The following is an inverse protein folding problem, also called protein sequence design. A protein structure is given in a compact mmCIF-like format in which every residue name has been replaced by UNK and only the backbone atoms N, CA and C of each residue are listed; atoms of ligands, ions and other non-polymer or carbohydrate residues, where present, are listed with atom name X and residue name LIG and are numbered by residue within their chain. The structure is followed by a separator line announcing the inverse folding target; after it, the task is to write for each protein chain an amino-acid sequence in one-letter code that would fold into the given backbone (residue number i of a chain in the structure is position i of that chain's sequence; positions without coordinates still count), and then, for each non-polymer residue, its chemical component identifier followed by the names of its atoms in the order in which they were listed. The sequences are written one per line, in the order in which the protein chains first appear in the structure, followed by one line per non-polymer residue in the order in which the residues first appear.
data_IF_479460661809
#
_entry.id   IF_479460661809
#
_cell.length_a   1.000
_cell.length_b   1.000
_cell.length_c   1.000
_cell.angle_alpha   90.00
_cell.angle_beta   90.00
_cell.angle_gamma   90.00
#
_symmetry.space_group_name_H-M   'P 1'
#
loop_
_entity.id
_entity.type
_entity.pdbx_description
1 polymer ?
#
# COMPACT_ATOMS: atom_id res chain seq x y z
N UNK A 1 1.00 -5.22 10.96
CA UNK A 1 1.61 -7.01 9.95
C UNK A 1 0.56 -6.67 9.11
N UNK A 2 -0.36 -6.03 9.29
CA UNK A 2 -1.88 -5.98 7.97
C UNK A 2 -0.86 -5.10 6.91
N UNK A 3 -0.13 -3.91 6.99
CA UNK A 3 0.47 -2.88 6.24
C UNK A 3 1.76 -4.09 5.31
N UNK A 4 2.75 -4.58 5.68
CA UNK A 4 3.31 -5.05 5.45
C UNK A 4 3.02 -5.90 4.41
N UNK A 5 2.21 -7.34 5.04
CA UNK A 5 1.35 -7.53 3.86
C UNK A 5 0.72 -7.01 2.94
N UNK A 6 -0.04 -6.60 2.85
CA UNK A 6 -0.09 -5.98 1.71
C UNK A 6 0.99 -4.72 0.91
N UNK A 7 1.73 -4.38 1.32
CA UNK A 7 2.70 -3.70 0.39
C UNK A 7 3.74 -4.59 0.12
N UNK A 8 3.99 -6.29 0.53
CA UNK A 8 4.74 -7.26 0.28
C UNK A 8 3.70 -7.27 -1.25
N UNK A 9 2.32 -7.74 -1.12
CA UNK A 9 1.55 -8.78 -1.70
C UNK A 9 1.33 -7.73 -3.52
N UNK A 10 1.00 -6.61 -2.72
CA UNK A 10 1.13 -5.50 -4.43
C UNK A 10 2.31 -5.56 -4.83
N UNK A 11 3.50 -5.59 -4.43
CA UNK A 11 4.68 -5.56 -5.10
C UNK A 11 4.91 -6.68 -5.64
N UNK A 12 4.92 -8.13 -5.26
CA UNK A 12 4.96 -9.16 -5.50
C UNK A 12 3.65 -9.78 -6.79
N UNK A 13 2.74 -9.27 -6.85
CA UNK A 13 1.63 -9.05 -7.97
C UNK A 13 2.07 -8.55 -9.26
N UNK A 14 3.21 -7.49 -9.42
CA UNK A 14 3.90 -6.71 -10.53
C UNK A 14 4.80 -7.85 -10.76
N UNK A 15 5.02 -8.50 -10.38
CA UNK A 15 5.93 -9.71 -11.01
C UNK A 15 6.08 -10.94 -11.39
N UNK A 16 4.72 -11.52 -10.57
CA UNK A 16 4.11 -12.42 -10.92
C UNK A 16 3.61 -11.80 -12.34
N UNK A 17 2.92 -11.06 -12.26
CA UNK A 17 2.58 -10.74 -13.58
C UNK A 17 3.05 -10.83 -15.22
N UNK A 18 4.42 -10.11 -15.02
CA UNK A 18 5.08 -10.50 -15.96
C UNK A 18 5.84 -11.76 -16.00
N UNK A 19 5.78 -12.77 -14.92
CA UNK A 19 5.86 -14.30 -14.90
C UNK A 19 4.79 -14.73 -16.01
N UNK A 20 3.75 -14.77 -15.88
CA UNK A 20 2.75 -15.34 -16.53
C UNK A 20 2.70 -14.63 -17.69
N UNK A 21 2.97 -13.83 -18.88
CA UNK A 21 3.12 -12.97 -19.91
C UNK A 21 2.36 -11.97 -19.70
N UNK A 22 1.77 -11.03 -18.76
CA UNK A 22 0.29 -10.39 -19.03
C UNK A 22 1.06 -8.84 -18.98
N UNK A 23 2.70 -8.86 -18.39
CA UNK A 23 3.47 -7.94 -18.26
C UNK A 23 3.29 -7.13 -17.49
N UNK A 24 4.19 -5.64 -16.90
CA UNK A 24 3.95 -5.17 -15.69
C UNK A 24 3.07 -4.38 -15.25
N UNK A 25 2.17 -5.19 -14.42
CA UNK A 25 0.69 -3.62 -14.13
C UNK A 25 1.37 -3.09 -12.91
N UNK A 26 1.66 -1.47 -13.40
CA UNK A 26 1.46 -0.70 -12.22
C UNK A 26 0.56 -0.08 -11.45
N UNK A 27 -0.66 -0.23 -12.07
CA UNK A 27 -1.84 0.53 -11.16
C UNK A 27 -2.27 0.07 -9.80
N UNK A 28 -3.01 1.15 -8.79
CA UNK A 28 -3.36 0.41 -8.07
C UNK A 28 -3.60 2.18 -6.78
N UNK A 29 -4.34 1.95 -5.71
CA UNK A 29 -4.11 3.28 -5.00
C UNK A 29 -2.88 4.07 -4.48
N UNK A 30 -2.38 3.51 -3.87
CA UNK A 30 -0.85 3.80 -3.60
C UNK A 30 0.04 3.36 -4.09
N UNK A 31 1.24 3.47 -4.53
CA UNK A 31 2.34 3.47 -5.60
C UNK A 31 3.03 3.43 -4.06
N UNK A 32 4.62 3.50 -5.13
CA UNK A 32 6.06 3.34 -3.74
C UNK A 32 6.17 4.34 -2.94
N UNK A 33 6.30 5.65 -3.84
CA UNK A 33 6.32 7.42 -3.36
C UNK A 33 5.92 7.65 -2.45
N UNK A 34 4.47 7.10 -2.94
CA UNK A 34 3.01 7.98 -2.21
C UNK A 34 2.94 7.48 -0.75
N UNK A 35 3.65 6.43 -0.35
CA UNK A 35 3.62 6.00 1.20
C UNK A 35 5.00 6.28 1.67
N UNK A 36 6.01 6.77 1.11
CA UNK A 36 6.74 6.97 1.54
C UNK A 36 6.97 8.73 1.90
N UNK A 37 6.13 9.59 1.02
CA UNK A 37 5.54 10.96 1.62
C UNK A 37 4.58 10.81 2.66
N UNK A 38 3.45 9.80 2.41
CA UNK A 38 2.67 9.99 3.94
C UNK A 38 3.49 9.43 4.94
N UNK A 39 4.17 8.39 5.16
CA UNK A 39 5.11 8.24 6.03
C UNK A 39 5.73 9.69 6.57
N UNK A 40 6.81 10.53 5.47
CA UNK A 40 7.31 11.58 5.74
C UNK A 40 6.97 12.74 6.71
N UNK A 41 5.78 12.66 5.65
CA UNK A 41 4.64 13.75 6.40
C UNK A 41 4.08 13.52 7.98
N UNK A 42 3.59 12.47 7.69
CA UNK A 42 3.32 11.58 9.45
C UNK A 42 4.41 11.65 10.37
N UNK A 43 5.36 11.63 10.37
CA UNK A 43 6.55 11.96 11.08
C UNK A 43 6.97 13.31 11.25
N UNK A 44 7.07 14.29 10.66
CA UNK A 44 6.61 15.79 10.75
C UNK A 44 5.69 15.70 11.73
N UNK A 45 4.77 15.19 11.20
CA UNK A 45 2.98 15.82 12.31
C UNK A 45 3.33 14.94 13.38
N UNK A 46 3.97 14.07 13.59
CA UNK A 46 4.15 13.23 15.14
C UNK A 46 5.30 14.18 15.53
N UNK A 47 6.23 14.35 15.18
CA UNK A 47 7.54 15.68 15.71
C UNK A 47 6.52 17.03 16.07
N UNK A 48 5.87 17.22 15.85
CA UNK A 48 5.44 18.68 15.79
C UNK A 48 3.92 18.02 17.01
N UNK A 49 3.54 17.39 17.19
CA UNK A 49 2.03 17.35 17.39
C UNK A 49 2.24 15.64 17.89
N UNK A 50 2.80 14.98 19.24
CA UNK A 50 2.85 13.85 19.15
C UNK A 50 1.82 12.78 20.16
N UNK A 51 0.72 14.05 20.31
CA UNK A 51 -0.54 13.35 21.14
C UNK A 51 -1.20 12.34 20.21
N UNK A 52 -2.15 11.52 20.69
CA UNK A 52 -2.48 10.67 20.03
C UNK A 52 -4.23 11.02 19.88
N UNK A 53 -4.77 10.74 18.63
CA UNK A 53 -6.14 10.80 17.96
C UNK A 53 -6.65 9.59 18.20
N UNK A 54 -7.64 9.13 18.99
CA UNK A 54 -8.30 8.27 18.94
C UNK A 54 -7.65 6.68 19.38
N UNK A 55 -6.38 7.13 19.89
CA UNK A 55 -5.41 5.50 20.64
C UNK A 55 -4.27 5.80 19.35
N UNK A 56 -4.19 6.49 18.29
CA UNK A 56 -3.43 6.68 17.23
C UNK A 56 -2.37 7.53 17.30
N UNK A 57 -1.39 7.28 17.40
CA UNK A 57 -0.52 9.47 16.92
C UNK A 57 -1.10 9.02 14.92
N UNK A 58 -0.30 10.30 14.63
CA UNK A 58 -0.18 10.44 13.53
C UNK A 58 -0.02 9.83 12.69
N UNK A 59 1.27 9.07 13.18
CA UNK A 59 2.31 8.01 12.17
C UNK A 59 1.35 6.62 12.27
N UNK A 60 0.63 6.21 13.82
CA UNK A 60 -0.08 5.29 13.80
C UNK A 60 -1.23 5.48 12.50
N UNK A 61 -1.90 6.57 12.32
CA UNK A 61 -2.62 6.62 11.86
C UNK A 61 -2.58 6.24 9.81
N UNK A 62 -1.25 6.82 9.50
CA UNK A 62 -0.72 6.66 8.52
C UNK A 62 -0.04 5.24 7.75
N UNK A 63 -0.14 4.33 9.28
CA UNK A 63 0.61 3.07 8.86
C UNK A 63 -1.44 1.89 8.48
N UNK A 64 -2.69 2.75 9.57
CA UNK A 64 -3.79 2.22 8.85
C UNK A 64 -4.15 2.46 7.46
N UNK A 65 -3.45 3.34 7.05
CA UNK A 65 -4.48 3.80 5.58
C UNK A 65 -3.38 3.21 4.84
N UNK A 66 -1.74 3.30 5.02
CA UNK A 66 -1.60 2.29 4.23
C UNK A 66 -1.58 0.56 3.72
N UNK A 67 -2.24 0.50 4.79
CA UNK A 67 -2.73 -1.08 5.29
C UNK A 67 -3.67 -1.24 4.65
N UNK A 68 -4.88 -0.18 4.68
CA UNK A 68 -6.25 -0.34 3.78
C UNK A 68 -5.90 -0.42 2.35
N UNK A 69 -5.02 0.77 2.06
CA UNK A 69 -4.89 0.94 0.61
C UNK A 69 -4.01 -0.01 -0.42
N UNK A 70 -3.01 -0.87 0.41
CA UNK A 70 -2.36 -1.72 -0.17
C UNK A 70 -2.75 -2.92 0.16
N UNK A 71 -4.12 -3.66 0.64
CA UNK A 71 -4.66 -4.90 0.71
C UNK A 71 -5.94 -3.91 -0.24
N UNK A 72 -6.31 -3.30 -0.65
CA UNK A 72 -7.38 -3.46 -1.60
C UNK A 72 -6.73 -2.97 -2.85
N UNK A 73 -5.25 -2.19 -3.05
CA UNK A 73 -4.58 -2.65 -4.15
C UNK A 73 -4.44 -3.41 -4.75
N UNK A 74 -3.90 -4.49 -3.71
CA UNK A 74 -3.43 -6.16 -3.96
C UNK A 74 -4.86 -6.73 -4.34
N UNK A 75 -5.90 -7.09 -3.82
CA UNK A 75 -7.11 -7.44 -4.45
C UNK A 75 -7.48 -6.88 -5.84
N UNK A 76 -7.35 -5.32 -6.66
CA UNK A 76 -7.45 -4.85 -7.46
C UNK A 76 -6.55 -5.63 -8.78
N UNK A 77 -5.25 -5.39 -8.02
CA UNK A 77 -3.90 -6.39 -9.27
C UNK A 77 -4.16 -7.54 -9.47
N UNK A 78 -4.48 -8.78 -8.40
CA UNK A 78 -5.11 -9.65 -8.77
C UNK A 78 -6.20 -10.28 -9.25
N UNK A 79 -7.40 -9.75 -9.06
CA UNK A 79 -8.61 -9.38 -10.10
C UNK A 79 -8.57 -9.15 -11.61
N UNK A 80 -7.83 -7.73 -11.38
CA UNK A 80 -7.26 -7.63 -13.27
C UNK A 80 -6.25 -8.61 -13.55
N UNK A 81 -5.11 -8.95 -13.11
CA UNK A 81 -4.57 -10.49 -13.97
C UNK A 81 -5.06 -11.63 -14.17
N UNK A 82 -5.81 -11.93 -13.31
CA UNK A 82 -7.39 -12.84 -13.28
C UNK A 82 -7.91 -13.09 -14.76
N UNK A 83 -8.58 -11.76 -14.89
CA UNK A 83 -9.24 -11.37 -15.93
C UNK A 83 -8.92 -11.52 -17.13
N UNK A 84 -7.11 -10.94 -16.80
CA UNK A 84 -6.75 -10.48 -18.20
C UNK A 84 -5.95 -12.37 -18.63
N UNK A 85 -6.25 -13.29 -17.82
CA UNK A 85 -5.47 -14.41 -18.11
C UNK A 85 -6.85 -15.50 -17.94
N UNK A 86 -8.11 -15.36 -18.05
CA UNK A 86 -9.38 -16.16 -18.00
C UNK A 86 -9.82 -15.90 -19.87
#
# INVERSE_FOLDING_TARGET
VAAVVGTLLTSYLGVQAQAVGVGRYYGGILGRADRLVIIMLASILYFLHPQEIYGFSFLGWSIVLIAMASNLTAIQRFVHIWRVLS
#
